data_IF_907606775358
#
_entry.id   IF_907606775358
#
_cell.length_a   1.000
_cell.length_b   1.000
_cell.length_c   1.000
_cell.angle_alpha   90.00
_cell.angle_beta   90.00
_cell.angle_gamma   90.00
#
_symmetry.space_group_name_H-M   'P 1'
#
loop_
_entity.id
_entity.type
_entity.pdbx_description
1 polymer ?
#
# COMPACT_ATOMS: atom_id res chain seq x y z
N UNK A 1 -16.16 8.29 8.66
CA UNK A 1 -15.66 9.20 6.92
C UNK A 1 -15.58 10.42 7.36
N UNK A 2 -13.37 10.34 7.42
CA UNK A 2 -13.54 11.51 7.72
C UNK A 2 -13.29 12.84 7.10
N UNK A 3 -13.54 13.91 7.77
CA UNK A 3 -14.35 15.31 6.89
C UNK A 3 -12.77 15.71 5.97
N UNK A 4 -13.76 15.04 4.74
CA UNK A 4 -12.32 15.21 3.24
C UNK A 4 -13.06 16.41 2.89
N UNK A 5 -12.49 17.70 3.52
CA UNK A 5 -12.78 19.00 3.14
C UNK A 5 -12.16 19.89 2.14
N UNK A 6 -10.80 19.09 1.43
CA UNK A 6 -10.11 19.18 0.50
C UNK A 6 -8.65 19.67 1.04
N UNK A 7 -7.73 20.03 0.39
CA UNK A 7 -6.19 19.86 0.65
C UNK A 7 -6.21 21.49 1.14
N UNK A 8 -7.22 22.32 0.65
CA UNK A 8 -6.52 23.82 1.20
C UNK A 8 -7.77 24.24 2.48
N UNK A 9 -8.20 23.40 3.06
CA UNK A 9 -9.08 23.44 4.17
C UNK A 9 -8.47 24.35 5.81
N UNK A 10 -8.51 25.08 6.17
CA UNK A 10 -7.80 26.05 6.92
C UNK A 10 -8.16 25.26 8.28
N UNK A 11 -9.41 24.82 8.22
CA UNK A 11 -9.82 23.88 9.33
C UNK A 11 -8.87 22.58 10.03
N UNK A 12 -7.94 22.18 8.93
CA UNK A 12 -7.23 21.27 9.30
C UNK A 12 -5.77 21.64 9.64
N UNK A 13 -5.32 23.10 10.03
CA UNK A 13 -4.67 23.57 10.31
C UNK A 13 -5.09 24.24 11.75
N UNK A 14 -6.28 24.24 12.25
CA UNK A 14 -6.39 25.01 13.34
C UNK A 14 -7.24 23.46 13.97
N UNK A 15 -7.37 22.39 14.07
CA UNK A 15 -7.22 21.11 15.04
C UNK A 15 -6.01 21.28 16.06
N UNK A 16 -6.65 20.65 17.24
CA UNK A 16 -5.65 20.29 18.47
C UNK A 16 -4.57 19.66 17.75
N UNK A 17 -4.74 18.78 17.50
CA UNK A 17 -3.72 17.74 16.64
C UNK A 17 -3.95 18.32 14.89
N UNK A 18 -2.92 18.90 14.20
CA UNK A 18 -3.74 19.04 12.81
C UNK A 18 -2.70 18.03 11.82
N UNK A 19 -4.05 18.29 10.86
CA UNK A 19 -3.33 17.23 9.91
C UNK A 19 -2.25 17.29 8.97
N UNK A 20 -1.43 16.38 8.96
CA UNK A 20 -0.05 16.58 7.93
C UNK A 20 -0.30 17.13 6.94
N UNK A 21 0.75 17.62 6.43
CA UNK A 21 0.89 18.09 5.20
C UNK A 21 0.69 17.41 4.11
N UNK A 22 1.39 16.56 4.52
CA UNK A 22 1.30 15.43 3.41
C UNK A 22 0.28 14.28 3.40
N UNK A 23 -0.78 14.28 4.20
CA UNK A 23 -1.83 13.24 4.15
C UNK A 23 -2.77 14.85 3.46
N UNK A 24 -2.92 15.49 3.77
CA UNK A 24 -4.04 16.93 3.19
C UNK A 24 -3.60 17.34 1.72
N UNK A 25 -1.95 16.88 0.97
CA UNK A 25 -1.95 16.77 -0.50
C UNK A 25 -2.85 15.97 -0.70
N UNK A 26 -3.23 14.66 -0.76
CA UNK A 26 -3.85 13.62 -1.02
C UNK A 26 -5.61 14.15 -1.67
N UNK A 27 -6.06 15.11 -0.63
CA UNK A 27 -7.02 15.05 -0.11
C UNK A 27 -7.42 16.21 -1.80
N UNK A 28 -7.71 15.51 -2.55
CA UNK A 28 -7.87 16.54 -4.04
C UNK A 28 -8.91 15.86 -4.23
N UNK A 29 -10.06 16.37 -5.33
CA UNK A 29 -11.06 16.41 -5.92
C UNK A 29 -11.22 14.87 -6.72
N UNK A 30 -9.88 14.80 -7.62
CA UNK A 30 -9.74 13.77 -8.12
C UNK A 30 -9.10 12.33 -7.26
N UNK A 31 -9.13 12.30 -6.14
CA UNK A 31 -8.21 11.33 -5.47
C UNK A 31 -9.76 10.75 -4.49
N UNK A 32 -11.03 11.41 -4.64
CA UNK A 32 -12.34 10.91 -3.83
C UNK A 32 -13.18 9.67 -4.02
N UNK A 33 -13.33 9.43 -5.82
CA UNK A 33 -13.20 8.24 -5.53
C UNK A 33 -12.10 6.78 -5.25
N UNK A 34 -11.15 7.18 -5.58
CA UNK A 34 -10.12 6.31 -4.98
C UNK A 34 -10.21 5.86 -3.68
N UNK A 35 -10.38 6.84 -2.53
CA UNK A 35 -10.33 6.95 -1.58
C UNK A 35 -11.70 6.08 -0.79
N UNK A 36 -12.85 6.79 -1.20
CA UNK A 36 -13.82 5.89 -0.75
C UNK A 36 -14.26 4.21 -1.65
N UNK A 37 -13.50 4.06 -2.52
CA UNK A 37 -13.33 2.48 -2.86
C UNK A 37 -12.49 2.22 -2.46
N UNK A 38 -10.78 2.65 -1.91
CA UNK A 38 -10.10 1.64 -1.01
C UNK A 38 -10.78 1.80 0.29
N UNK A 39 -11.68 2.66 0.87
CA UNK A 39 -12.21 2.46 2.27
C UNK A 39 -13.53 1.83 1.99
N UNK A 40 -13.80 1.51 1.03
CA UNK A 40 -15.30 0.73 0.88
C UNK A 40 -14.51 -1.18 0.73
N UNK A 41 -13.39 -1.30 0.21
CA UNK A 41 -12.66 -2.80 -0.28
C UNK A 41 -12.07 -2.96 0.97
N UNK A 42 -11.57 -2.08 2.06
CA UNK A 42 -10.67 -2.62 3.47
C UNK A 42 -12.21 -2.88 4.45
N UNK A 43 -13.16 -2.65 4.43
CA UNK A 43 -14.14 -3.24 4.82
C UNK A 43 -15.10 -4.13 4.47
N UNK A 44 -15.27 -4.79 3.07
CA UNK A 44 -15.71 -5.78 2.48
C UNK A 44 -14.64 -6.88 2.61
N UNK A 45 -13.29 -6.48 2.29
CA UNK A 45 -12.32 -7.56 2.49
C UNK A 45 -11.19 -7.40 3.94
N UNK A 46 -11.88 -7.68 4.86
CA UNK A 46 -11.04 -7.61 6.44
C UNK A 46 -9.66 -8.36 6.35
N UNK A 47 -8.95 -8.07 6.64
CA UNK A 47 -7.35 -8.76 6.73
C UNK A 47 -7.85 -9.45 8.13
N UNK A 48 -7.51 -10.56 7.37
CA UNK A 48 -7.76 -12.28 8.20
C UNK A 48 -6.25 -13.08 7.79
N UNK A 49 -5.20 -12.59 8.62
CA UNK A 49 -4.00 -13.20 8.07
C UNK A 49 -4.01 -14.70 9.25
N UNK A 50 -3.43 -15.68 8.39
CA UNK A 50 -2.77 -16.62 9.16
C UNK A 50 -1.22 -16.16 9.94
N UNK A 51 -0.45 -15.35 9.67
CA UNK A 51 0.17 -15.00 10.00
C UNK A 51 0.38 -13.54 10.24
N UNK A 52 -0.06 -13.21 10.89
CA UNK A 52 0.06 -11.75 11.35
C UNK A 52 1.28 -11.03 11.61
N UNK A 53 1.87 -10.72 10.20
CA UNK A 53 3.54 -10.13 10.05
C UNK A 53 3.18 -8.73 8.92
N UNK A 54 4.41 -8.28 8.96
CA UNK A 54 4.60 -7.40 7.92
C UNK A 54 4.42 -7.58 6.24
N UNK A 55 5.13 -8.77 6.43
CA UNK A 55 4.30 -9.27 4.83
C UNK A 55 3.35 -9.37 4.26
N UNK A 56 2.36 -10.26 5.31
CA UNK A 56 1.30 -10.38 5.39
C UNK A 56 0.04 -9.50 5.28
N UNK A 57 0.55 -7.98 6.11
CA UNK A 57 0.13 -6.53 6.02
C UNK A 57 0.55 -6.10 4.12
N UNK A 58 1.62 -6.08 3.87
CA UNK A 58 1.65 -5.57 2.63
C UNK A 58 1.06 -6.20 1.43
N UNK A 59 0.90 -7.46 1.61
CA UNK A 59 0.47 -8.87 0.59
C UNK A 59 -1.10 -8.31 0.76
N UNK A 60 -1.82 -7.96 1.78
CA UNK A 60 -3.22 -7.53 1.90
C UNK A 60 -3.48 -6.26 1.09
N UNK A 61 -2.65 -5.09 1.36
CA UNK A 61 -2.68 -3.67 1.08
C UNK A 61 -2.56 -3.42 -0.47
N UNK A 62 -1.56 -4.82 -0.57
CA UNK A 62 -1.35 -4.93 -2.23
C UNK A 62 -2.47 -5.54 -3.11
N UNK A 63 -3.42 -6.44 -2.54
CA UNK A 63 -4.23 -7.35 -3.01
C UNK A 63 -5.61 -6.02 -3.54
N UNK A 64 -5.72 -5.55 -2.23
CA UNK A 64 -6.98 -3.99 -2.00
C UNK A 64 -6.62 -3.12 -3.45
N UNK A 65 -4.76 -2.70 -3.72
CA UNK A 65 -4.74 -1.84 -4.73
C UNK A 65 -4.52 -2.83 -6.17
N UNK A 66 -4.28 -3.70 -5.96
CA UNK A 66 -4.39 -4.57 -7.36
C UNK A 66 -6.04 -4.57 -7.43
N UNK A 67 -7.00 -5.25 -6.93
CA UNK A 67 -8.51 -4.86 -7.01
C UNK A 67 -9.09 -3.54 -7.92
N UNK A 68 -8.19 -2.65 -6.78
CA UNK A 68 -8.60 -1.24 -7.08
C UNK A 68 -8.48 -0.61 -8.91
N UNK A 69 -7.09 -1.06 -9.30
CA UNK A 69 -6.38 -1.23 -10.33
C UNK A 69 -7.28 -1.76 -11.50
N UNK A 70 -7.70 -2.79 -10.84
CA UNK A 70 -9.06 -3.79 -11.81
C UNK A 70 -10.32 -2.85 -12.20
N UNK A 71 -10.45 -2.07 -11.24
CA UNK A 71 -12.36 -1.33 -10.98
C UNK A 71 -11.77 0.32 -11.59
N UNK A 72 -10.56 0.75 -11.63
CA UNK A 72 -10.22 1.95 -12.03
C UNK A 72 -8.94 1.93 -13.35
N UNK A 73 -9.39 1.44 -14.55
CA UNK A 73 -8.78 0.88 -15.32
C UNK A 73 -7.73 1.55 -16.19
N UNK A 74 -8.15 3.27 -15.79
CA UNK A 74 -8.17 4.37 -16.48
C UNK A 74 -7.05 5.14 -15.77
N UNK A 75 -6.66 4.88 -14.26
CA UNK A 75 -6.43 5.65 -13.33
C UNK A 75 -4.52 4.97 -13.45
N UNK A 76 -3.46 5.74 -13.31
CA UNK A 76 -2.32 5.57 -13.28
C UNK A 76 -1.65 4.96 -11.82
N UNK A 77 -1.15 4.16 -11.99
CA UNK A 77 -0.92 2.83 -10.92
C UNK A 77 -0.27 3.89 -9.57
N UNK A 78 0.51 4.57 -10.10
CA UNK A 78 1.09 5.45 -8.90
C UNK A 78 -0.15 6.50 -8.19
N UNK A 79 -1.10 6.47 -8.74
CA UNK A 79 -2.27 7.37 -8.01
C UNK A 79 -3.31 6.43 -7.36
N UNK A 80 -3.23 5.22 -7.33
CA UNK A 80 -3.63 4.34 -6.60
C UNK A 80 -3.19 4.14 -5.38
N UNK A 81 -1.92 4.11 -5.38
CA UNK A 81 -1.11 4.26 -4.10
C UNK A 81 -1.09 5.60 -3.47
N UNK A 82 -1.34 6.59 -3.85
CA UNK A 82 -1.42 8.23 -3.23
C UNK A 82 -0.03 8.03 -3.37
N UNK A 83 0.52 7.99 -4.37
CA UNK A 83 1.87 8.66 -4.96
C UNK A 83 2.13 9.63 -6.25
N UNK A 84 3.40 9.98 -6.11
CA UNK A 84 3.35 10.74 -7.45
C UNK A 84 4.22 9.95 -8.02
N UNK A 85 3.84 10.63 -9.65
CA UNK A 85 4.91 10.20 -10.88
C UNK A 85 6.11 9.31 -10.31
N UNK A 86 7.19 10.69 -10.10
CA UNK A 86 8.43 10.19 -8.93
C UNK A 86 8.48 10.12 -8.08
N UNK A 87 7.81 9.43 -6.85
CA UNK A 87 7.46 8.36 -5.84
C UNK A 87 7.52 7.03 -6.38
N UNK A 88 6.94 7.37 -7.56
CA UNK A 88 6.61 5.32 -7.86
C UNK A 88 7.66 5.23 -8.77
N UNK A 89 8.34 6.30 -9.94
CA UNK A 89 9.72 5.85 -10.17
C UNK A 89 10.80 5.54 -9.40
N UNK A 90 10.86 6.39 -8.04
CA UNK A 90 11.76 6.02 -7.23
C UNK A 90 11.89 4.61 -6.39
N UNK A 91 10.40 4.17 -6.38
CA UNK A 91 10.15 2.89 -5.94
C UNK A 91 10.91 1.87 -7.36
N UNK A 92 10.37 2.54 -8.41
CA UNK A 92 10.72 1.45 -9.54
C UNK A 92 12.34 1.27 -9.48
N UNK A 93 13.07 2.35 -9.16
CA UNK A 93 14.56 2.36 -9.32
C UNK A 93 15.09 1.55 -7.95
N UNK A 94 14.41 1.78 -7.26
CA UNK A 94 15.34 1.12 -5.85
C UNK A 94 14.03 -0.13 -5.45
N UNK A 95 13.76 -1.20 -5.91
CA UNK A 95 12.96 -2.00 -5.51
C UNK A 95 14.14 -2.99 -4.96
N UNK A 96 14.72 -3.43 -5.74
CA UNK A 96 15.67 -4.54 -4.97
C UNK A 96 16.32 -3.86 -3.39
N UNK A 97 16.66 -2.24 -3.41
CA UNK A 97 16.74 -1.58 -2.09
C UNK A 97 15.68 -2.05 -1.01
N UNK A 98 14.66 -1.51 -1.27
CA UNK A 98 13.72 -1.56 -0.76
C UNK A 98 13.34 -3.17 -0.34
N UNK A 99 13.26 -4.38 -0.94
CA UNK A 99 13.53 -5.33 -0.39
C UNK A 99 14.37 -6.11 0.64
N UNK A 100 15.55 -5.48 -0.11
CA UNK A 100 16.67 -5.41 0.87
C UNK A 100 16.78 -5.25 1.92
N UNK A 101 16.64 -4.11 2.54
CA UNK A 101 16.45 -3.22 3.64
C UNK A 101 15.46 -3.97 4.26
N UNK A 102 14.22 -4.60 4.40
CA UNK A 102 13.18 -5.24 4.98
C UNK A 102 13.97 -6.88 5.51
N UNK A 103 14.65 -7.08 4.33
CA UNK A 103 15.46 -8.70 4.75
C UNK A 103 16.51 -8.16 5.60
N UNK A 104 17.69 -7.16 5.68
CA UNK A 104 18.93 -7.20 6.49
C UNK A 104 18.35 -6.13 8.08
N UNK A 105 17.10 -5.99 7.83
CA UNK A 105 16.54 -5.61 9.45
C UNK A 105 15.73 -6.43 9.98
N UNK A 106 15.35 -7.67 9.49
CA UNK A 106 14.83 -8.65 9.80
C UNK A 106 13.24 -8.24 10.14
N UNK A 107 12.59 -7.64 9.49
CA UNK A 107 11.57 -6.63 9.04
C UNK A 107 10.25 -7.60 8.53
N UNK A 108 10.25 -8.45 7.40
CA UNK A 108 10.03 -8.94 6.64
C UNK A 108 8.68 -9.82 7.33
N UNK A 109 8.97 -10.65 8.32
CA UNK A 109 8.32 -11.80 8.72
C UNK A 109 7.84 -11.44 10.17
N UNK A 110 8.06 -9.75 10.26
CA UNK A 110 8.28 -9.39 12.19
C UNK A 110 6.82 -9.31 12.30
N UNK A 111 6.10 -9.74 13.54
CA UNK A 111 4.67 -9.70 14.00
C UNK A 111 4.67 -8.17 15.30
N UNK A 112 5.72 -7.29 15.27
CA UNK A 112 5.86 -6.57 16.34
C UNK A 112 4.37 -5.42 15.54
N UNK A 113 3.51 -4.88 16.13
CA UNK A 113 2.79 -4.19 15.84
C UNK A 113 3.08 -2.77 15.40
N UNK A 114 4.57 -2.33 16.00
CA UNK A 114 5.16 -1.04 15.93
C UNK A 114 6.16 -1.19 14.60
N UNK A 115 6.32 -2.55 14.10
CA UNK A 115 6.94 -2.49 12.71
C UNK A 115 5.99 -2.34 11.66
N UNK A 116 4.70 -2.93 12.30
CA UNK A 116 3.90 -3.15 11.40
C UNK A 116 3.20 -1.40 11.09
N UNK A 117 2.70 -0.96 12.15
CA UNK A 117 2.31 0.28 12.05
C UNK A 117 3.30 1.60 11.30
N UNK A 118 4.53 1.24 11.59
CA UNK A 118 5.71 2.42 11.13
C UNK A 118 5.34 2.03 9.68
N UNK A 119 5.18 0.92 8.77
CA UNK A 119 5.13 0.69 7.73
C UNK A 119 3.87 0.51 6.79
N UNK A 120 3.27 0.55 6.79
CA UNK A 120 2.19 -0.03 6.55
C UNK A 120 0.85 1.07 6.63
N UNK A 121 1.22 2.17 7.65
CA UNK A 121 0.49 3.52 7.86
C UNK A 121 0.76 4.00 6.87
N UNK A 122 0.60 5.92 6.83
CA UNK A 122 0.47 6.73 5.43
C UNK A 122 1.70 7.76 6.65
N UNK A 123 2.74 7.81 5.65
CA UNK A 123 4.00 8.71 6.29
C UNK A 123 4.45 9.81 5.20
N UNK A 124 4.68 10.77 5.46
CA UNK A 124 5.53 11.57 4.68
C UNK A 124 6.63 10.61 3.71
N UNK A 125 7.52 9.70 3.76
CA UNK A 125 8.64 8.89 3.50
C UNK A 125 8.71 7.88 4.66
N UNK A 126 8.69 6.84 3.66
CA UNK A 126 9.41 5.43 4.44
C UNK A 126 10.68 5.42 5.57
N UNK A 127 10.21 5.07 6.70
CA UNK A 127 11.57 5.55 7.63
C UNK A 127 12.38 4.66 7.69
N UNK A 128 14.00 4.79 7.64
CA UNK A 128 14.93 4.22 7.57
C UNK A 128 15.29 3.93 6.06
N UNK A 129 14.48 4.78 5.15
CA UNK A 129 14.70 5.04 3.83
C UNK A 129 15.02 6.60 2.72
N UNK A 130 15.72 7.12 2.32
CA UNK A 130 15.76 8.38 2.19
C UNK A 130 14.36 9.11 1.46
N UNK A 131 14.02 10.42 1.83
CA UNK A 131 13.48 11.46 2.12
C UNK A 131 12.46 11.42 0.60
N UNK A 132 12.94 11.01 -0.35
CA UNK A 132 12.55 10.63 -1.86
C UNK A 132 11.40 9.51 -1.75
N UNK A 133 11.83 9.13 -0.51
CA UNK A 133 10.76 7.55 -0.62
C UNK A 133 9.43 8.17 -0.48
N UNK A 134 8.57 7.48 -1.52
CA UNK A 134 7.10 7.64 -0.47
C UNK A 134 6.90 7.47 0.45
N UNK A 135 6.14 7.70 1.67
CA UNK A 135 5.61 6.74 2.75
C UNK A 135 4.85 5.35 1.96
N UNK A 136 5.23 4.34 3.00
CA UNK A 136 4.72 3.11 3.09
C UNK A 136 5.23 2.67 1.21
N UNK A 137 6.43 2.48 1.10
CA UNK A 137 7.24 1.85 -0.04
C UNK A 137 6.77 0.66 -0.17
N UNK A 138 6.65 -0.47 0.84
CA UNK A 138 6.40 -1.48 1.50
C UNK A 138 5.15 -1.76 0.68
N UNK A 139 3.72 -1.11 0.59
CA UNK A 139 3.18 -1.35 -0.11
C UNK A 139 2.45 -1.52 -1.16
N UNK A 140 3.44 -0.70 -1.91
CA UNK A 140 4.04 -0.50 -3.56
C UNK A 140 4.60 -2.06 -3.90
N UNK A 141 5.94 -2.69 -2.74
CA UNK A 141 6.49 -3.94 -3.02
C UNK A 141 5.21 -5.31 -2.56
N UNK A 142 4.41 -4.80 -2.06
CA UNK A 142 3.17 -5.61 -1.55
C UNK A 142 2.43 -5.81 -2.99
N UNK A 143 1.85 -5.09 -3.68
CA UNK A 143 1.31 -4.49 -4.88
C UNK A 143 1.80 -5.34 -5.82
N UNK A 144 2.96 -5.30 -5.84
CA UNK A 144 4.48 -5.83 -7.13
C UNK A 144 3.94 -7.26 -7.06
N UNK A 145 4.13 -8.04 -6.04
CA UNK A 145 4.24 -9.26 -5.48
C UNK A 145 2.68 -9.81 -5.74
N UNK A 146 1.77 -8.97 -5.41
CA UNK A 146 0.27 -9.55 -6.16
C UNK A 146 0.12 -9.46 -7.74
N UNK A 147 0.70 -8.53 -8.11
CA UNK A 147 1.15 -8.41 -9.56
C UNK A 147 1.43 -9.72 -10.33
N UNK A 148 2.70 -10.07 -9.99
CA UNK A 148 3.47 -10.99 -10.15
C UNK A 148 2.49 -12.48 -9.91
N UNK A 149 1.97 -12.63 -8.74
CA UNK A 149 1.51 -14.16 -8.52
C UNK A 149 0.37 -13.91 -9.78
N UNK A 150 -0.31 -13.11 -9.84
CA UNK A 150 -1.94 -13.06 -11.02
C UNK A 150 -1.18 -13.23 -12.44
N UNK A 151 -0.10 -12.59 -12.69
CA UNK A 151 0.92 -13.07 -14.03
C UNK A 151 1.22 -14.18 -13.85
N UNK A 152 1.59 -15.43 -13.24
CA UNK A 152 1.95 -16.40 -12.90
C UNK A 152 0.57 -17.10 -13.24
N UNK A 153 -0.11 -17.01 -12.18
CA UNK A 153 -1.72 -17.69 -12.20
C UNK A 153 -2.66 -17.18 -12.66
N UNK A 154 -2.90 -17.27 -14.17
CA UNK A 154 -3.74 -17.06 -15.19
C UNK A 154 -5.26 -17.23 -14.62
N UNK A 155 -5.41 -18.59 -14.05
CA UNK A 155 -6.26 -19.35 -13.55
C UNK A 155 -6.96 -18.96 -12.14
N UNK A 156 -6.49 -17.86 -11.50
CA UNK A 156 -7.15 -17.36 -10.43
C UNK A 156 -8.18 -15.65 -10.67
N UNK A 157 -9.01 -16.19 -10.05
CA UNK A 157 -10.32 -14.91 -10.48
C UNK A 157 -9.38 -13.94 -9.10
N UNK A 158 -9.80 -12.48 -9.73
CA UNK A 158 -10.00 -11.62 -8.66
C UNK A 158 -10.67 -12.26 -7.38
N UNK A 159 -11.79 -12.86 -6.91
CA UNK A 159 -12.84 -13.25 -6.05
C UNK A 159 -11.88 -14.14 -4.85
N UNK A 160 -10.79 -15.22 -5.81
CA UNK A 160 -9.90 -16.03 -5.27
C UNK A 160 -8.37 -15.27 -4.77
N UNK A 161 -8.70 -14.59 -5.21
CA UNK A 161 -7.17 -13.77 -5.10
C UNK A 161 -7.79 -13.14 -3.78
N UNK A 162 -8.75 -12.24 -3.82
CA UNK A 162 -9.31 -11.44 -2.61
C UNK A 162 -9.57 -12.21 -1.05
N UNK A 163 -10.16 -13.93 -1.41
CA UNK A 163 -10.46 -15.05 -0.40
C UNK A 163 -9.54 -15.44 -0.06
N UNK A 164 -8.23 -15.78 -0.71
CA UNK A 164 -7.02 -16.27 -0.75
C UNK A 164 -6.38 -15.10 1.19
N UNK A 165 -6.30 -16.08 1.89
CA UNK A 165 -5.79 -15.85 3.34
C UNK A 165 -4.37 -15.55 3.82
N UNK A 166 -3.94 -17.16 3.50
CA UNK A 166 -2.42 -17.40 3.57
C UNK A 166 -1.50 -16.68 2.57
N UNK A 167 -1.39 -15.46 2.86
CA UNK A 167 -0.37 -14.41 1.73
C UNK A 167 0.79 -14.87 1.89
N UNK A 168 1.75 -15.85 2.52
CA UNK A 168 3.30 -16.35 2.78
C UNK A 168 2.88 -17.70 1.61
N UNK A 169 2.17 -18.09 0.95
CA UNK A 169 1.77 -18.56 -0.32
C UNK A 169 1.49 -17.81 -1.30
N UNK A 170 0.93 -16.60 -1.39
CA UNK A 170 1.09 -15.47 -2.64
C UNK A 170 2.77 -15.33 -2.44
N UNK A 171 3.01 -15.17 -1.73
CA UNK A 171 4.96 -14.86 -1.90
C UNK A 171 5.37 -15.96 -2.44
N UNK A 172 5.27 -17.08 -1.86
CA UNK A 172 6.38 -18.14 -2.21
C UNK A 172 5.79 -18.73 -4.03
N UNK A 173 4.37 -18.68 -4.08
CA UNK A 173 3.92 -18.37 -5.45
C UNK A 173 4.41 -17.47 -6.36
N UNK A 174 4.37 -16.50 -5.90
CA UNK A 174 4.54 -15.30 -6.90
C UNK A 174 5.83 -15.62 -7.12
N UNK A 175 7.03 -16.21 -6.43
CA UNK A 175 8.46 -16.13 -6.50
C UNK A 175 8.96 -14.84 -6.82
N UNK A 176 8.84 -13.70 -5.89
CA UNK A 176 9.05 -12.63 -5.95
C UNK A 176 10.59 -12.41 -5.68
N UNK A 177 11.15 -12.09 -6.40
CA UNK A 177 12.77 -11.69 -6.55
C UNK A 177 12.78 -10.23 -7.11
N UNK A 178 13.07 -9.06 -6.59
CA UNK A 178 13.48 -7.97 -7.36
C UNK A 178 14.65 -7.76 -7.55
#
# INVERSE_FOLDING_TARGET
MDNYLGKDCIFYSMLAVPVPVYARQKMTREDIVRDALTGWLTVEFVFRPLKNDLISGMIYQGKIMYLLQQILPEEKGYRLLGFTAEQEEWCRNNEEQIWRFLIENDYLFSTQQRIMTKYLNDAPFTSGMPVESPGRAVVWTGYRIVGKYMQKKKNVSLERLMAEQDYHKILREAGYRP
#
